data_IF_548812071980
#
_entry.id   IF_548812071980
#
_cell.length_a   1.000
_cell.length_b   1.000
_cell.length_c   1.000
_cell.angle_alpha   90.00
_cell.angle_beta   90.00
_cell.angle_gamma   90.00
#
_symmetry.space_group_name_H-M   'P 1'
#
loop_
_entity.id
_entity.type
_entity.pdbx_description
1 polymer ?
#
# COMPACT_ATOMS: atom_id res chain seq x y z
N UNK A 1 -28.32 11.30 -27.32
CA UNK A 1 -28.18 11.62 -25.77
C UNK A 1 -27.91 10.18 -25.04
N UNK A 2 -26.37 9.68 -24.97
CA UNK A 2 -26.36 8.53 -24.00
C UNK A 2 -26.18 8.92 -22.96
N UNK A 3 -27.08 8.25 -21.91
CA UNK A 3 -26.97 8.16 -20.66
C UNK A 3 -25.60 7.97 -19.94
N UNK A 4 -25.35 9.09 -19.38
CA UNK A 4 -24.30 8.97 -18.36
C UNK A 4 -24.11 7.78 -17.36
N UNK A 5 -23.47 7.02 -17.58
CA UNK A 5 -22.92 5.51 -16.71
C UNK A 5 -23.25 6.25 -15.05
N UNK A 6 -23.32 6.10 -14.11
CA UNK A 6 -23.13 6.04 -12.64
C UNK A 6 -21.48 5.76 -12.49
N UNK A 7 -20.92 6.76 -11.88
CA UNK A 7 -19.47 6.92 -11.14
C UNK A 7 -19.99 5.44 -10.75
N UNK A 8 -18.24 4.76 -11.22
CA UNK A 8 -17.71 3.21 -10.59
C UNK A 8 -17.70 4.12 -8.81
N UNK A 9 -18.52 3.91 -8.42
CA UNK A 9 -18.67 3.84 -6.77
C UNK A 9 -17.49 3.08 -6.47
N UNK A 10 -16.16 3.52 -6.04
CA UNK A 10 -15.18 2.01 -5.58
C UNK A 10 -16.29 1.58 -4.27
N UNK A 11 -16.35 0.06 -4.96
CA UNK A 11 -16.97 -0.62 -3.63
C UNK A 11 -15.81 -0.53 -2.39
N UNK A 12 -16.72 -0.21 -1.07
CA UNK A 12 -15.94 -0.44 0.00
C UNK A 12 -15.19 -1.58 -0.09
N UNK A 13 -13.62 -1.91 0.16
CA UNK A 13 -12.90 -2.75 -0.21
C UNK A 13 -13.77 -4.28 1.20
N UNK A 14 -13.67 -5.05 0.18
CA UNK A 14 -14.38 -6.65 0.87
C UNK A 14 -13.66 -6.55 2.31
N UNK A 15 -14.96 -6.57 3.09
CA UNK A 15 -14.84 -6.66 4.68
C UNK A 15 -13.71 -7.59 5.42
N UNK A 16 -12.37 -6.27 5.41
CA UNK A 16 -11.48 -7.03 6.05
C UNK A 16 -12.02 -6.64 7.52
N UNK A 17 -12.53 -7.16 8.35
CA UNK A 17 -12.94 -6.77 9.55
C UNK A 17 -11.48 -6.94 10.55
N UNK A 18 -10.99 -5.89 10.11
CA UNK A 18 -9.98 -5.34 11.03
C UNK A 18 -10.63 -4.75 12.49
N UNK A 19 -9.67 -5.40 13.79
CA UNK A 19 -10.59 -5.62 14.20
C UNK A 19 -11.28 -4.16 15.37
N UNK A 20 -12.87 -3.95 15.16
CA UNK A 20 -12.75 -2.88 14.87
C UNK A 20 -13.73 -2.12 16.18
N UNK A 21 -12.12 -2.55 16.97
CA UNK A 21 -12.05 -1.14 18.19
C UNK A 21 -12.33 -0.08 17.91
N UNK A 22 -13.14 0.96 18.27
CA UNK A 22 -13.29 2.34 18.12
C UNK A 22 -11.55 2.89 18.85
N UNK A 23 -10.93 3.65 18.12
CA UNK A 23 -10.11 4.15 19.34
C UNK A 23 -10.41 5.64 19.52
N UNK A 24 -10.60 4.96 21.18
CA UNK A 24 -11.07 5.93 22.46
C UNK A 24 -10.24 6.75 23.05
N UNK A 25 -10.41 7.83 22.84
CA UNK A 25 -9.44 9.10 23.86
C UNK A 25 -9.80 9.00 25.04
N UNK A 26 -9.11 9.18 26.31
CA UNK A 26 -9.36 9.01 27.67
C UNK A 26 -10.42 10.21 27.67
N UNK A 27 -11.63 10.89 28.73
CA UNK A 27 -12.26 11.99 29.17
C UNK A 27 -10.81 12.73 29.74
N UNK A 28 -11.21 14.02 29.30
CA UNK A 28 -10.57 15.20 29.86
C UNK A 28 -10.60 15.06 31.50
N UNK A 29 -9.99 15.80 32.52
CA UNK A 29 -9.83 15.07 33.96
C UNK A 29 -11.15 16.19 34.14
N UNK A 30 -11.72 15.85 35.05
CA UNK A 30 -13.15 16.58 35.72
C UNK A 30 -12.21 18.02 36.58
N UNK A 31 -12.94 18.75 36.11
CA UNK A 31 -12.17 20.68 36.69
C UNK A 31 -12.47 20.18 38.22
N UNK A 32 -10.74 20.42 38.51
CA UNK A 32 -11.23 20.32 40.21
C UNK A 32 -11.98 20.92 40.87
N UNK A 33 -12.62 20.60 41.68
CA UNK A 33 -14.00 21.29 42.26
C UNK A 33 -13.19 22.18 43.20
N UNK A 34 -13.39 23.58 43.31
CA UNK A 34 -12.73 24.58 44.14
C UNK A 34 -13.62 24.99 45.36
N UNK A 35 -12.86 23.67 46.12
CA UNK A 35 -13.15 23.87 47.64
C UNK A 35 -13.13 25.38 48.20
N UNK A 36 -14.27 25.99 48.38
CA UNK A 36 -13.26 26.99 48.76
C UNK A 36 -13.57 27.28 50.29
N UNK A 37 -13.32 27.66 50.63
CA UNK A 37 -11.83 28.04 51.90
C UNK A 37 -13.42 28.31 52.92
N UNK A 38 -14.13 27.33 54.07
CA UNK A 38 -14.88 27.72 54.42
C UNK A 38 -14.55 28.45 55.50
N UNK A 39 -14.51 29.86 55.16
CA UNK A 39 -14.00 31.11 55.98
C UNK A 39 -14.93 31.11 57.69
N UNK A 40 -16.18 30.90 57.72
CA UNK A 40 -16.94 30.83 58.56
C UNK A 40 -16.97 29.78 59.76
N UNK A 41 -16.14 28.49 59.03
CA UNK A 41 -15.73 27.26 59.67
C UNK A 41 -14.61 27.46 60.71
N UNK A 42 -13.04 28.82 59.80
CA UNK A 42 -12.18 28.73 60.20
C UNK A 42 -11.88 30.07 61.60
N UNK A 43 -13.50 30.68 61.16
CA UNK A 43 -13.49 31.58 61.97
C UNK A 43 -14.25 31.48 63.50
N UNK A 44 -14.86 30.55 63.60
CA UNK A 44 -15.69 30.28 64.44
C UNK A 44 -15.11 30.15 65.99
N UNK A 45 -13.80 28.91 65.43
CA UNK A 45 -12.91 28.90 66.96
C UNK A 45 -12.21 29.84 67.14
N UNK A 46 -11.77 31.06 66.49
CA UNK A 46 -11.34 32.19 67.17
C UNK A 46 -12.18 32.98 67.55
N UNK A 47 -13.50 33.08 67.18
CA UNK A 47 -14.36 34.08 67.68
C UNK A 47 -14.97 33.05 69.25
N UNK A 48 -15.23 32.15 69.57
CA UNK A 48 -15.06 31.43 70.33
C UNK A 48 -14.32 31.51 71.49
N UNK A 49 -12.60 31.86 70.57
CA UNK A 49 -11.15 31.79 71.78
C UNK A 49 -11.17 32.97 72.28
N UNK A 50 -11.84 34.26 71.95
CA UNK A 50 -11.54 35.42 71.92
C UNK A 50 -13.04 35.96 73.06
N UNK A 51 -14.27 35.00 72.75
CA UNK A 51 -15.11 35.48 73.85
C UNK A 51 -14.49 34.46 75.45
N UNK A 52 -14.16 33.63 74.83
CA UNK A 52 -13.52 32.97 76.27
C UNK A 52 -12.45 33.71 76.95
N UNK A 53 -11.89 34.40 75.99
CA UNK A 53 -10.80 35.13 77.29
C UNK A 53 -11.22 36.29 77.75
N UNK A 54 -12.33 36.93 76.79
CA UNK A 54 -12.93 38.27 77.20
C UNK A 54 -13.82 38.21 78.80
N UNK A 55 -13.92 36.59 78.58
CA UNK A 55 -14.87 36.36 80.42
C UNK A 55 -14.15 36.52 81.20
N UNK A 56 -12.70 35.25 80.94
CA UNK A 56 -11.89 34.52 81.98
C UNK A 56 -10.51 34.85 82.19
N UNK A 57 -10.15 36.03 81.29
CA UNK A 57 -8.57 37.27 80.89
C UNK A 57 -7.68 35.80 81.02
N UNK A 58 -7.83 34.57 80.68
CA UNK A 58 -7.06 33.77 81.01
C UNK A 58 -5.81 33.72 79.43
N UNK A 59 -4.71 34.31 78.94
CA UNK A 59 -3.93 34.50 77.95
C UNK A 59 -3.61 33.21 77.13
N UNK A 60 -3.85 31.91 77.49
CA UNK A 60 -4.14 30.65 77.19
C UNK A 60 -5.41 30.97 75.75
N UNK A 61 -5.82 31.08 76.15
CA UNK A 61 -6.93 31.00 75.31
C UNK A 61 -6.82 31.74 73.86
N UNK A 62 -6.21 32.85 73.81
CA UNK A 62 -5.47 33.20 72.48
C UNK A 62 -4.67 32.91 71.80
N UNK A 63 -3.66 32.18 71.97
CA UNK A 63 -2.67 31.46 72.41
C UNK A 63 -3.43 29.95 71.22
N UNK A 64 -5.10 29.76 71.36
CA UNK A 64 -5.70 28.39 70.55
C UNK A 64 -6.24 28.75 69.42
N UNK A 65 -6.65 30.76 69.68
CA UNK A 65 -7.00 31.19 68.75
C UNK A 65 -6.01 31.83 67.04
N UNK A 66 -5.21 31.54 67.76
CA UNK A 66 -3.58 31.66 66.75
C UNK A 66 -3.74 30.87 65.91
N UNK A 67 -3.71 29.34 66.19
CA UNK A 67 -3.63 28.14 65.57
C UNK A 67 -4.62 27.47 64.20
N UNK A 68 -5.39 28.86 64.66
CA UNK A 68 -6.78 28.29 63.62
C UNK A 68 -5.98 28.94 61.98
N UNK A 69 -5.56 29.90 62.57
CA UNK A 69 -4.93 31.08 61.10
C UNK A 69 -4.09 30.00 60.73
N UNK A 70 -2.89 29.37 61.53
CA UNK A 70 -1.72 28.96 60.89
C UNK A 70 -2.37 27.75 60.31
N UNK A 71 -3.10 27.25 61.06
CA UNK A 71 -3.79 25.78 60.46
C UNK A 71 -4.15 25.75 58.75
N UNK A 72 -5.26 26.90 58.92
CA UNK A 72 -5.65 27.34 57.60
C UNK A 72 -4.83 28.03 56.31
N UNK A 73 -4.07 28.71 56.78
CA UNK A 73 -2.53 28.37 55.86
C UNK A 73 -1.76 28.06 55.05
N UNK A 74 -1.51 26.53 56.66
CA UNK A 74 -1.08 25.20 55.69
C UNK A 74 -1.55 24.48 55.39
N UNK A 75 -3.03 24.53 55.22
CA UNK A 75 -3.98 23.98 54.70
C UNK A 75 -4.28 24.55 53.24
N UNK A 76 -4.38 25.47 52.66
CA UNK A 76 -4.16 26.32 51.80
C UNK A 76 -2.89 26.41 50.93
N UNK A 77 -1.17 25.80 51.32
CA UNK A 77 -0.19 25.54 50.81
C UNK A 77 -0.27 24.37 50.26
N UNK A 78 -0.99 23.18 51.33
CA UNK A 78 -0.84 21.98 50.93
C UNK A 78 -2.24 22.18 49.72
N UNK A 79 -2.71 22.21 49.56
CA UNK A 79 -3.98 22.05 48.51
C UNK A 79 -3.59 22.27 47.50
N UNK A 80 -2.79 24.15 47.53
CA UNK A 80 -2.20 24.37 45.77
C UNK A 80 -1.18 23.65 45.83
N UNK A 81 -0.63 22.65 46.54
CA UNK A 81 0.81 21.65 46.25
C UNK A 81 0.19 20.31 46.13
N UNK A 82 -0.67 20.23 45.91
CA UNK A 82 -1.50 18.67 45.99
C UNK A 82 -2.25 19.09 44.48
N UNK A 83 -2.60 20.31 44.31
CA UNK A 83 -3.59 20.31 43.06
C UNK A 83 -2.27 20.65 41.76
N UNK A 84 -1.32 21.16 42.34
CA UNK A 84 -0.46 21.68 41.16
C UNK A 84 0.33 19.61 40.98
N UNK A 85 0.71 19.22 41.72
CA UNK A 85 0.93 17.20 41.88
C UNK A 85 -0.01 16.66 40.96
N UNK A 86 -1.30 16.86 41.22
CA UNK A 86 -2.55 16.53 40.70
C UNK A 86 -2.64 16.86 39.05
N UNK A 87 -2.51 17.88 38.76
CA UNK A 87 -2.70 18.56 37.62
C UNK A 87 -1.53 17.47 36.83
N UNK A 88 -0.47 17.90 37.10
CA UNK A 88 0.61 17.83 36.45
C UNK A 88 0.76 15.94 36.17
N UNK A 89 0.34 15.17 37.09
CA UNK A 89 -0.08 13.70 36.96
C UNK A 89 -1.14 13.64 35.74
N UNK A 90 -2.42 14.38 35.98
CA UNK A 90 -3.40 14.55 35.23
C UNK A 90 -2.97 14.48 33.52
N UNK A 91 -2.39 15.53 33.80
CA UNK A 91 -1.37 15.91 32.31
C UNK A 91 -0.70 14.84 31.74
N UNK A 92 0.46 14.47 32.03
CA UNK A 92 1.42 13.31 31.89
C UNK A 92 0.37 11.79 31.69
N UNK A 93 -0.46 11.99 32.19
CA UNK A 93 -1.76 10.31 31.80
C UNK A 93 -1.86 10.66 30.94
N UNK A 94 -2.54 12.17 30.23
CA UNK A 94 -3.73 12.12 29.26
C UNK A 94 -2.29 12.37 27.75
N UNK A 95 -1.40 12.96 28.10
CA UNK A 95 -0.18 12.90 26.86
C UNK A 95 0.51 11.50 26.80
N UNK A 96 0.06 10.32 27.69
CA UNK A 96 0.81 9.04 27.01
C UNK A 96 -0.70 8.45 27.07
N UNK A 97 -1.45 8.93 27.10
CA UNK A 97 -2.80 7.94 26.57
C UNK A 97 -3.02 8.70 24.75
N UNK A 98 -2.63 9.80 24.75
CA UNK A 98 -2.53 9.90 23.46
C UNK A 98 -1.51 9.65 22.25
N UNK A 99 -0.69 9.51 23.08
CA UNK A 99 0.93 8.88 22.73
C UNK A 99 -0.11 7.60 22.34
N UNK A 100 -0.22 6.49 23.16
CA UNK A 100 -0.77 5.53 22.52
C UNK A 100 -1.87 5.55 21.52
N UNK A 101 -2.65 5.80 21.87
CA UNK A 101 -3.79 6.49 20.34
C UNK A 101 -3.29 6.10 19.08
N UNK A 102 -2.52 7.79 19.23
CA UNK A 102 -1.53 7.95 18.21
C UNK A 102 -0.54 6.44 17.40
N UNK A 103 0.21 5.79 18.20
CA UNK A 103 0.95 4.59 17.99
C UNK A 103 -0.24 3.38 17.41
N UNK A 104 -1.11 3.40 17.87
CA UNK A 104 -2.41 2.17 17.43
C UNK A 104 -3.02 2.66 16.19
N UNK A 105 -3.16 4.10 15.99
CA UNK A 105 -3.62 4.87 14.30
C UNK A 105 -2.60 4.67 13.46
N UNK A 106 -1.55 4.91 13.61
CA UNK A 106 -0.36 4.65 13.15
C UNK A 106 -0.36 3.44 12.08
N UNK A 107 -0.31 2.38 13.31
CA UNK A 107 -0.49 1.01 12.58
C UNK A 107 -1.39 0.84 12.08
N UNK A 108 -2.99 0.39 12.14
CA UNK A 108 -3.78 1.05 11.29
C UNK A 108 -3.59 1.19 10.00
N UNK A 109 -3.45 2.72 10.01
CA UNK A 109 -3.09 3.15 8.84
C UNK A 109 -1.93 2.41 7.64
N UNK A 110 -0.74 2.37 8.36
CA UNK A 110 0.51 1.08 7.75
C UNK A 110 -0.64 0.19 7.57
N UNK A 111 -1.09 -0.84 7.82
CA UNK A 111 -1.75 -1.52 7.35
C UNK A 111 -3.20 -1.44 6.19
N UNK A 112 -3.45 -0.55 6.52
CA UNK A 112 -4.56 0.22 5.56
C UNK A 112 -3.71 0.64 4.28
N UNK A 113 -2.61 0.81 4.46
CA UNK A 113 -1.37 1.29 3.18
C UNK A 113 -1.10 0.36 2.46
N UNK A 114 -0.78 -0.48 2.84
CA UNK A 114 0.01 -1.94 2.47
C UNK A 114 -1.37 -2.80 1.76
N UNK A 115 -2.29 -2.83 2.22
CA UNK A 115 -3.15 -3.32 1.87
C UNK A 115 -4.19 -2.64 0.48
N UNK A 116 -3.42 -1.45 0.52
CA UNK A 116 -4.16 -0.36 -0.94
C UNK A 116 -3.16 -1.17 -1.75
N UNK A 117 -1.81 -1.01 -1.21
CA UNK A 117 -0.49 -0.98 -2.03
C UNK A 117 -0.23 -2.54 -2.42
N UNK A 118 -0.62 -3.60 -1.63
CA UNK A 118 -0.89 -5.11 -2.43
C UNK A 118 -2.49 -4.81 -3.72
N UNK A 119 -2.99 -4.36 -3.29
CA UNK A 119 -3.72 -4.25 -4.45
C UNK A 119 -4.04 -3.18 -5.18
N UNK A 120 -3.59 -2.19 -5.70
CA UNK A 120 -3.02 -1.33 -6.77
C UNK A 120 -1.62 -0.91 -6.19
N UNK A 121 -0.62 -1.73 -6.94
CA UNK A 121 0.18 -1.79 -6.74
C UNK A 121 0.98 -0.75 -8.07
N UNK A 122 2.20 0.35 -7.31
CA UNK A 122 3.30 1.00 -8.62
C UNK A 122 3.99 0.34 -8.88
N UNK A 123 4.60 1.11 -10.00
CA UNK A 123 5.42 0.10 -10.83
C UNK A 123 6.79 -0.49 -10.18
N UNK A 124 7.58 0.64 -9.38
CA UNK A 124 7.86 0.04 -8.17
C UNK A 124 7.42 -1.18 -7.49
N UNK A 125 6.30 -1.13 -6.70
CA UNK A 125 6.21 -2.06 -6.31
C UNK A 125 6.08 -3.45 -6.84
N UNK A 126 5.48 -3.59 -8.03
CA UNK A 126 5.38 -4.81 -9.13
C UNK A 126 7.36 -4.92 -9.41
N UNK A 127 8.10 -4.10 -9.55
CA UNK A 127 9.54 -4.44 -10.34
C UNK A 127 10.20 -5.39 -8.76
N UNK A 128 9.52 -4.94 -7.42
CA UNK A 128 10.17 -4.89 -6.32
C UNK A 128 9.64 -6.72 -5.92
N UNK A 129 8.37 -6.89 -6.34
CA UNK A 129 7.78 -8.56 -6.02
C UNK A 129 7.87 -9.38 -7.45
N UNK A 130 8.73 -9.97 -8.42
CA UNK A 130 8.89 -10.78 -9.65
C UNK A 130 7.59 -11.60 -9.38
N UNK A 131 7.27 -12.42 -8.27
CA UNK A 131 5.87 -13.06 -8.15
C UNK A 131 4.41 -12.47 -8.53
N UNK A 132 4.58 -11.03 -8.56
CA UNK A 132 3.17 -10.33 -9.08
C UNK A 132 3.39 -9.66 -10.51
N UNK A 133 4.38 -9.45 -10.91
CA UNK A 133 4.39 -9.47 -12.40
C UNK A 133 3.62 -10.82 -13.48
N UNK A 134 2.58 -10.02 -13.81
CA UNK A 134 1.75 -10.50 -14.93
C UNK A 134 0.77 -11.25 -14.69
N UNK A 135 0.84 -11.14 -12.94
CA UNK A 135 -0.08 -11.90 -12.45
C UNK A 135 -1.81 -11.76 -12.43
N UNK A 136 -2.66 -11.87 -13.16
CA UNK A 136 -4.08 -11.87 -12.93
C UNK A 136 -4.54 -10.94 -11.88
N UNK A 137 -5.21 -9.77 -12.19
CA UNK A 137 -6.05 -9.23 -11.16
C UNK A 137 -7.24 -8.09 -12.18
N UNK A 138 -8.67 -8.37 -12.20
CA UNK A 138 -9.54 -7.61 -12.94
C UNK A 138 -9.66 -6.25 -12.25
N UNK A 139 -9.24 -6.12 -10.87
CA UNK A 139 -8.92 -4.73 -10.66
C UNK A 139 -7.31 -3.77 -11.26
N UNK A 140 -6.56 -4.38 -11.36
CA UNK A 140 -5.56 -3.92 -11.89
C UNK A 140 -5.41 -3.80 -13.40
N UNK A 141 -6.22 -4.36 -13.86
CA UNK A 141 -6.47 -4.44 -15.23
C UNK A 141 -7.32 -3.17 -15.87
N UNK A 142 -8.06 -2.63 -15.07
CA UNK A 142 -9.09 -1.68 -15.48
C UNK A 142 -8.92 -0.29 -14.36
N UNK A 143 -7.61 -0.40 -13.66
CA UNK A 143 -6.99 0.66 -12.95
C UNK A 143 -5.56 1.15 -12.78
N UNK A 144 -5.41 2.65 -13.03
CA UNK A 144 -3.83 2.93 -13.00
C UNK A 144 -3.55 3.79 -11.81
N UNK A 145 -2.64 3.85 -10.85
CA UNK A 145 -2.12 4.75 -10.02
C UNK A 145 -1.28 5.77 -10.54
N UNK A 146 -1.63 6.69 -10.57
CA UNK A 146 -1.08 8.08 -10.74
C UNK A 146 -0.13 9.02 -9.76
N UNK A 147 0.11 8.22 -8.52
CA UNK A 147 0.98 8.69 -7.22
C UNK A 147 0.47 8.48 -5.89
N UNK A 148 1.55 9.04 -5.41
CA UNK A 148 1.03 8.41 -4.04
C UNK A 148 0.10 10.35 -3.28
N UNK A 149 -0.94 9.92 -2.89
CA UNK A 149 -1.47 10.99 -2.11
C UNK A 149 -2.71 10.71 -0.51
N UNK A 150 -3.41 11.81 -0.53
CA UNK A 150 -4.02 11.74 0.78
C UNK A 150 -5.45 11.37 0.28
N UNK A 151 -5.88 10.67 0.65
CA UNK A 151 -6.84 9.75 0.88
C UNK A 151 -8.19 9.88 2.06
N UNK A 152 -9.22 9.31 1.86
CA UNK A 152 -9.80 9.57 3.28
C UNK A 152 -9.88 7.83 3.68
N UNK A 153 -9.66 7.67 5.12
CA UNK A 153 -9.79 6.62 5.85
C UNK A 153 -10.72 6.28 6.77
N UNK A 154 -11.31 4.77 6.91
CA UNK A 154 -12.29 4.34 7.56
C UNK A 154 -11.93 4.56 8.87
N UNK A 155 -10.46 5.13 9.17
CA UNK A 155 -10.22 4.81 11.36
C UNK A 155 -11.36 6.37 11.53
N UNK A 156 -11.19 6.01 12.73
CA UNK A 156 -12.35 6.88 13.68
C UNK A 156 -11.87 6.67 15.45
N UNK A 157 -11.80 8.07 15.71
CA UNK A 157 -10.75 7.99 16.64
C UNK A 157 -12.07 9.11 17.84
N UNK A 158 -12.66 8.58 19.01
CA UNK A 158 -14.03 9.10 19.39
C UNK A 158 -13.17 9.51 20.66
N UNK A 159 -14.31 9.88 21.70
CA UNK A 159 -14.00 10.40 23.28
C UNK A 159 -12.81 11.63 23.34
N UNK A 160 -11.65 12.16 24.06
CA UNK A 160 -11.13 12.96 24.32
C UNK A 160 -11.91 14.40 24.96
N UNK A 161 -11.49 15.60 24.88
CA UNK A 161 -11.60 16.85 25.25
C UNK A 161 -12.23 17.93 23.72
N UNK A 162 -12.27 18.91 24.30
CA UNK A 162 -12.13 20.09 23.46
C UNK A 162 -10.82 20.58 23.16
N UNK A 163 -9.82 19.79 23.87
CA UNK A 163 -8.21 20.04 23.45
C UNK A 163 -7.83 19.98 22.31
N UNK A 164 -7.96 21.07 21.23
CA UNK A 164 -6.65 21.34 20.07
C UNK A 164 -5.92 19.65 19.61
N UNK A 165 -4.94 19.18 20.70
CA UNK A 165 -4.91 17.91 20.27
C UNK A 165 -5.38 16.73 20.18
N UNK A 166 -6.68 16.57 21.23
CA UNK A 166 -7.67 15.57 21.08
C UNK A 166 -8.25 15.74 19.55
N UNK A 167 -8.63 17.40 18.86
CA UNK A 167 -9.44 17.34 17.87
C UNK A 167 -8.57 17.13 16.73
N UNK A 168 -7.07 17.29 16.45
CA UNK A 168 -6.32 17.05 15.87
C UNK A 168 -6.30 15.65 15.24
N UNK A 169 -6.08 14.53 16.34
CA UNK A 169 -6.02 13.15 16.57
C UNK A 169 -7.34 12.69 15.84
N UNK A 170 -8.58 13.67 16.09
CA UNK A 170 -9.86 12.97 15.63
C UNK A 170 -10.05 13.42 14.24
N UNK A 171 -9.12 14.64 13.55
CA UNK A 171 -8.82 14.74 12.18
C UNK A 171 -8.14 14.35 11.52
N UNK A 172 -7.11 13.45 11.95
CA UNK A 172 -5.80 12.93 11.66
C UNK A 172 -6.87 11.32 11.04
N UNK A 173 -7.43 10.77 11.68
CA UNK A 173 -7.94 9.21 11.64
C UNK A 173 -8.66 9.07 10.98
N UNK A 174 -9.48 9.87 10.39
CA UNK A 174 -10.25 10.21 8.71
C UNK A 174 -9.20 10.34 7.96
N UNK A 175 -7.88 10.60 7.94
CA UNK A 175 -7.56 11.26 6.92
C UNK A 175 -6.14 10.19 6.42
N UNK A 176 -5.40 9.58 5.39
CA UNK A 176 -4.44 8.52 5.18
C UNK A 176 -3.58 9.28 4.27
N UNK A 177 -2.52 9.47 4.55
CA UNK A 177 -1.72 10.17 3.44
C UNK A 177 -0.59 9.19 3.38
N UNK A 178 0.22 9.29 1.97
CA UNK A 178 1.18 8.44 1.16
C UNK A 178 0.47 6.94 0.49
N UNK A 179 -1.25 7.31 0.19
CA UNK A 179 -1.89 6.40 0.25
C UNK A 179 -1.69 6.39 -1.41
N UNK A 180 -2.25 5.02 -2.27
CA UNK A 180 -2.18 5.17 -3.96
C UNK A 180 -3.54 5.71 -4.35
N UNK A 181 -3.21 6.90 -5.38
CA UNK A 181 -4.15 7.20 -5.89
C UNK A 181 -4.57 6.95 -7.02
N UNK A 182 -5.87 6.33 -7.12
CA UNK A 182 -6.06 5.43 -8.72
C UNK A 182 -7.09 6.42 -9.65
N UNK A 183 -6.31 5.98 -10.83
CA UNK A 183 -7.64 6.19 -11.48
C UNK A 183 -8.20 5.40 -12.80
N UNK A 184 -9.23 5.21 -13.14
CA UNK A 184 -9.92 4.64 -14.14
C UNK A 184 -9.19 4.56 -14.92
N UNK A 185 -8.91 3.44 -16.17
CA UNK A 185 -7.50 3.26 -17.14
C UNK A 185 -8.68 3.93 -18.13
N UNK A 186 -9.90 3.99 -18.53
CA UNK A 186 -10.57 3.82 -19.83
C UNK A 186 -10.85 4.92 -20.61
N UNK A 187 -9.99 6.01 -20.06
CA UNK A 187 -9.79 7.10 -20.25
C UNK A 187 -8.14 7.92 -20.37
N UNK A 188 -7.14 7.22 -20.46
CA UNK A 188 -5.86 7.24 -20.42
C UNK A 188 -5.46 8.92 -19.98
N UNK A 189 -4.25 9.31 -19.57
CA UNK A 189 -3.59 10.54 -19.06
C UNK A 189 -2.72 10.80 -19.72
N UNK A 190 -2.61 12.13 -19.84
CA UNK A 190 -2.35 13.18 -20.07
C UNK A 190 -1.34 13.79 -19.25
N UNK A 191 0.07 14.29 -19.26
CA UNK A 191 0.89 14.63 -18.35
C UNK A 191 1.30 15.80 -18.63
N UNK A 192 1.65 16.57 -18.36
CA UNK A 192 2.15 18.31 -18.57
C UNK A 192 3.07 18.30 -17.14
N UNK A 193 4.31 19.76 -17.72
CA UNK A 193 5.07 20.23 -16.97
C UNK A 193 6.57 20.06 -17.34
N UNK A 194 7.61 20.36 -16.13
CA UNK A 194 8.85 20.30 -17.47
C UNK A 194 9.16 18.80 -18.10
N UNK A 195 9.53 19.05 -19.15
CA UNK A 195 9.55 17.51 -20.12
C UNK A 195 10.26 16.90 -19.54
N UNK A 196 11.40 16.85 -18.66
CA UNK A 196 12.57 15.74 -18.59
C UNK A 196 11.30 14.92 -16.89
N UNK A 197 10.35 15.83 -16.23
CA UNK A 197 9.64 14.51 -15.11
C UNK A 197 8.51 14.41 -15.98
N UNK A 198 7.59 15.26 -16.89
CA UNK A 198 6.50 14.85 -17.29
C UNK A 198 6.44 13.30 -18.31
N UNK A 199 7.84 13.47 -19.09
CA UNK A 199 8.30 11.96 -19.50
C UNK A 199 8.75 10.72 -18.39
N UNK A 200 9.07 11.12 -17.19
CA UNK A 200 9.87 10.46 -16.27
C UNK A 200 8.30 9.80 -15.17
N UNK A 201 7.15 10.21 -15.25
CA UNK A 201 6.17 10.03 -15.20
C UNK A 201 5.32 9.04 -16.00
N UNK A 202 5.41 9.38 -17.38
CA UNK A 202 4.41 8.76 -18.46
C UNK A 202 5.58 7.15 -18.19
N UNK A 203 7.00 7.58 -18.04
CA UNK A 203 7.29 6.09 -18.57
C UNK A 203 7.02 5.03 -16.95
N UNK A 204 6.82 5.91 -15.88
CA UNK A 204 6.51 5.27 -14.56
C UNK A 204 4.74 4.46 -14.79
N UNK A 205 3.74 5.45 -15.22
CA UNK A 205 2.55 4.83 -15.85
C UNK A 205 2.53 3.78 -16.77
N UNK A 206 3.52 3.84 -18.04
CA UNK A 206 3.73 3.02 -19.04
C UNK A 206 4.36 1.66 -18.19
N UNK A 207 5.23 1.51 -17.53
CA UNK A 207 5.90 0.67 -17.07
C UNK A 207 4.98 0.01 -15.76
N UNK A 208 3.86 0.67 -15.28
CA UNK A 208 3.21 -0.56 -14.29
C UNK A 208 2.19 -1.20 -14.74
N UNK A 209 1.79 -0.87 -15.81
CA UNK A 209 0.62 -1.22 -17.47
C UNK A 209 1.48 -2.26 -17.70
N UNK A 210 2.90 -2.45 -18.10
CA UNK A 210 3.27 -3.44 -19.15
C UNK A 210 4.25 -4.54 -17.98
N UNK A 211 4.19 -4.00 -16.51
CA UNK A 211 4.44 -4.92 -15.49
C UNK A 211 3.26 -5.41 -14.94
N UNK A 212 2.01 -4.82 -15.25
CA UNK A 212 0.57 -5.13 -14.61
C UNK A 212 0.08 -6.56 -15.98
N UNK A 213 0.23 -6.29 -16.91
CA UNK A 213 -0.71 -6.59 -17.95
C UNK A 213 0.39 -7.74 -19.10
N UNK A 214 -0.02 -9.13 -19.43
CA UNK A 214 0.93 -9.58 -20.18
C UNK A 214 0.92 -9.46 -21.69
N UNK A 215 1.82 -9.36 -22.68
CA UNK A 215 2.22 -9.47 -23.80
C UNK A 215 1.36 -9.93 -24.76
N UNK A 216 -0.05 -10.92 -24.19
CA UNK A 216 -0.50 -11.49 -25.01
C UNK A 216 -1.79 -11.02 -24.86
N UNK A 217 -2.15 -9.65 -23.71
CA UNK A 217 -3.11 -9.05 -23.55
C UNK A 217 -3.14 -7.38 -24.11
N UNK A 218 -1.56 -7.10 -23.50
CA UNK A 218 -1.17 -5.72 -23.70
C UNK A 218 -0.20 -5.68 -25.06
N UNK A 219 -0.72 -4.52 -26.06
CA UNK A 219 0.38 -4.32 -27.00
C UNK A 219 0.96 -2.63 -26.84
N UNK A 220 1.83 -2.35 -26.92
CA UNK A 220 2.65 -0.93 -26.86
C UNK A 220 2.93 -0.55 -28.30
N UNK A 221 2.29 0.80 -28.73
CA UNK A 221 2.92 1.60 -29.70
C UNK A 221 3.32 2.84 -29.07
N UNK A 222 3.94 3.23 -29.77
CA UNK A 222 5.19 3.95 -29.68
C UNK A 222 5.79 5.39 -30.75
N UNK A 223 5.52 6.60 -30.65
CA UNK A 223 6.24 7.34 -31.94
C UNK A 223 7.50 7.01 -31.94
N UNK A 224 8.22 7.48 -33.27
CA UNK A 224 9.18 7.28 -33.99
C UNK A 224 10.60 8.10 -32.56
N UNK A 225 9.81 8.81 -31.42
CA UNK A 225 10.55 9.79 -30.74
C UNK A 225 11.39 8.64 -29.93
N UNK A 226 12.81 9.74 -29.54
CA UNK A 226 13.66 8.69 -28.80
C UNK A 226 13.24 8.47 -27.40
N UNK A 227 12.22 9.28 -26.74
CA UNK A 227 11.96 9.35 -25.75
C UNK A 227 11.51 7.60 -24.97
N UNK A 228 10.82 6.80 -26.46
CA UNK A 228 10.26 5.65 -26.16
C UNK A 228 11.12 4.40 -26.62
N UNK A 229 12.38 4.59 -26.89
CA UNK A 229 13.18 4.20 -27.70
C UNK A 229 13.21 2.14 -26.97
N UNK A 230 13.34 2.28 -25.44
CA UNK A 230 12.88 1.15 -24.24
C UNK A 230 11.59 0.15 -24.52
N UNK A 231 10.65 0.81 -25.09
CA UNK A 231 9.27 0.03 -25.45
C UNK A 231 9.82 -0.88 -26.52
N UNK A 232 10.64 -0.36 -27.55
CA UNK A 232 10.93 -0.90 -28.57
C UNK A 232 11.30 -2.60 -28.09
N UNK A 233 11.75 -2.36 -26.76
CA UNK A 233 12.48 -3.97 -25.94
C UNK A 233 11.47 -4.35 -25.09
N UNK A 234 10.47 -4.21 -25.30
CA UNK A 234 9.45 -5.04 -24.33
C UNK A 234 8.60 -6.07 -25.31
N UNK A 235 8.30 -6.93 -24.63
CA UNK A 235 7.69 -8.26 -25.41
C UNK A 235 6.32 -7.70 -25.81
N UNK A 236 5.80 -6.54 -24.92
CA UNK A 236 4.54 -6.17 -25.70
C UNK A 236 3.92 -5.92 -27.52
N UNK A 237 5.11 -6.24 -27.95
CA UNK A 237 4.80 -5.67 -29.38
C UNK A 237 4.18 -6.19 -30.53
N UNK A 238 3.48 -7.47 -29.81
CA UNK A 238 2.64 -8.43 -30.78
C UNK A 238 1.03 -7.70 -30.76
N UNK A 239 0.37 -8.24 -31.97
CA UNK A 239 -1.01 -7.82 -31.85
C UNK A 239 -1.66 -8.35 -30.47
N UNK A 240 -2.47 -7.64 -30.02
CA UNK A 240 -3.10 -7.93 -28.62
C UNK A 240 -4.73 -7.18 -28.58
N UNK A 241 -5.52 -7.42 -27.34
CA UNK A 241 -6.95 -6.83 -27.24
C UNK A 241 -6.69 -5.53 -27.09
N UNK A 242 -5.77 -5.18 -26.23
CA UNK A 242 -5.91 -3.97 -25.81
C UNK A 242 -4.21 -3.21 -26.26
N UNK A 243 -4.62 -2.27 -26.50
CA UNK A 243 -3.09 -1.01 -27.16
C UNK A 243 -3.37 -0.01 -25.98
N UNK A 244 -1.83 0.15 -25.84
CA UNK A 244 -1.79 1.63 -24.98
C UNK A 244 -0.39 2.13 -26.10
N UNK A 245 -0.87 3.61 -26.49
CA UNK A 245 -0.43 4.33 -27.16
C UNK A 245 0.63 5.13 -26.33
N UNK A 246 1.78 5.33 -26.57
CA UNK A 246 3.06 6.36 -25.91
C UNK A 246 3.20 7.52 -26.75
N UNK A 247 2.33 8.63 -26.67
CA UNK A 247 2.01 9.85 -27.37
C UNK A 247 3.18 10.96 -26.96
N UNK A 248 4.42 11.64 -27.97
CA UNK A 248 4.97 12.87 -27.47
C UNK A 248 3.77 14.22 -28.24
N UNK A 249 4.17 15.18 -27.95
CA UNK A 249 3.20 16.46 -28.55
C UNK A 249 4.13 16.77 -29.98
N UNK A 250 2.63 15.99 -30.85
CA UNK A 250 2.48 16.14 -32.18
C UNK A 250 2.08 14.98 -32.72
N UNK A 251 2.37 13.78 -31.72
CA UNK A 251 2.28 12.48 -32.41
C UNK A 251 0.91 12.26 -32.30
N UNK A 252 0.25 11.25 -33.28
CA UNK A 252 -1.71 11.06 -33.44
C UNK A 252 -1.80 10.08 -33.00
N UNK A 253 -2.67 9.44 -32.15
CA UNK A 253 -2.74 8.34 -31.19
C UNK A 253 -3.16 7.41 -32.66
N UNK A 254 -2.63 6.01 -32.48
CA UNK A 254 -2.79 4.60 -33.29
C UNK A 254 -4.70 4.74 -33.38
N UNK A 255 -5.00 4.52 -34.96
CA UNK A 255 -6.72 4.02 -34.51
C UNK A 255 -7.33 2.67 -33.92
N UNK A 256 -6.53 2.40 -33.47
CA UNK A 256 -7.08 1.05 -32.34
C UNK A 256 -6.76 1.51 -31.25
N UNK A 257 -5.95 2.77 -30.65
CA UNK A 257 -5.44 2.66 -29.25
C UNK A 257 -7.09 2.70 -28.07
N UNK A 258 -7.05 1.63 -27.51
CA UNK A 258 -7.41 1.36 -26.25
C UNK A 258 -7.94 2.71 -24.94
N UNK A 259 -6.16 2.78 -24.43
CA UNK A 259 -6.18 4.33 -24.16
C UNK A 259 -4.83 4.94 -24.06
N UNK A 260 -4.72 5.96 -23.93
CA UNK A 260 -3.40 6.87 -24.58
C UNK A 260 -2.76 7.60 -23.37
N UNK A 261 -1.42 7.52 -22.96
CA UNK A 261 -0.40 7.69 -22.35
C UNK A 261 0.09 9.08 -23.09
N UNK A 262 0.00 10.31 -22.57
CA UNK A 262 0.24 11.26 -23.65
C UNK A 262 1.31 12.53 -23.11
N UNK A 263 2.44 12.79 -23.29
CA UNK A 263 3.19 13.78 -22.61
C UNK A 263 2.48 15.20 -23.68
N UNK A 264 2.28 16.28 -23.17
CA UNK A 264 1.58 17.68 -23.58
C UNK A 264 2.55 18.71 -22.89
N UNK A 265 2.38 19.81 -23.76
CA UNK A 265 2.51 21.07 -23.04
C UNK A 265 2.11 21.88 -22.78
N UNK A 266 2.26 22.40 -21.38
CA UNK A 266 1.78 23.01 -20.68
C UNK A 266 0.45 23.68 -21.08
N UNK A 267 0.51 24.61 -22.01
CA UNK A 267 -0.65 25.11 -22.57
C UNK A 267 -1.57 24.49 -23.65
N UNK A 268 -1.25 23.61 -24.21
CA UNK A 268 -2.00 22.38 -25.08
C UNK A 268 -2.72 22.06 -24.54
N UNK A 269 -4.18 21.93 -25.73
CA UNK A 269 -5.36 21.01 -24.66
C UNK A 269 -4.73 19.36 -24.89
N UNK A 270 -5.35 18.89 -23.68
CA UNK A 270 -4.87 16.95 -24.07
C UNK A 270 -5.73 16.59 -25.20
N UNK A 271 -5.09 15.38 -25.53
CA UNK A 271 -5.41 14.59 -26.81
C UNK A 271 -7.18 14.20 -26.00
N UNK A 272 -8.08 14.19 -27.48
CA UNK A 272 -9.62 13.74 -26.74
C UNK A 272 -9.60 12.18 -25.89
N UNK A 273 -8.93 11.41 -26.40
CA UNK A 273 -8.60 10.11 -25.84
C UNK A 273 -8.43 10.19 -24.13
N UNK A 274 -7.87 11.37 -23.86
CA UNK A 274 -7.42 11.47 -22.32
C UNK A 274 -8.47 12.38 -21.56
N UNK A 275 -9.04 11.49 -20.78
CA UNK A 275 -9.76 12.34 -19.16
C UNK A 275 -9.17 12.51 -18.26
N UNK A 276 -8.12 12.08 -17.65
CA UNK A 276 -7.18 12.62 -16.38
C UNK A 276 -5.80 13.06 -16.81
N UNK A 277 -5.66 14.37 -16.42
CA UNK A 277 -4.68 15.64 -16.50
C UNK A 277 -3.91 15.31 -15.56
N UNK A 278 -2.68 15.58 -15.53
CA UNK A 278 -1.52 14.96 -14.26
C UNK A 278 -0.53 16.46 -14.87
N UNK A 279 -0.33 17.19 -14.04
CA UNK A 279 0.26 18.37 -14.13
C UNK A 279 1.80 18.28 -13.21
N UNK A 280 2.56 17.66 -13.50
CA UNK A 280 3.74 17.58 -12.45
C UNK A 280 4.75 18.84 -12.63
N UNK A 281 5.11 19.24 -11.02
CA UNK A 281 5.75 20.40 -10.87
C UNK A 281 7.15 19.96 -10.01
N UNK A 282 7.13 18.68 -9.83
CA UNK A 282 8.57 18.29 -9.38
C UNK A 282 8.73 17.09 -9.39
N UNK A 283 9.57 16.16 -8.76
CA UNK A 283 9.71 14.71 -8.82
C UNK A 283 9.22 14.04 -7.68
N UNK A 284 8.58 14.97 -6.84
CA UNK A 284 7.96 14.34 -5.78
C UNK A 284 6.16 15.52 -5.67
N UNK A 285 6.09 16.16 -6.32
CA UNK A 285 4.65 16.92 -6.77
C UNK A 285 3.93 16.74 -7.57
N UNK A 286 3.33 16.75 -8.33
CA UNK A 286 2.34 16.63 -9.59
C UNK A 286 0.79 17.14 -8.47
N UNK A 287 -0.39 17.70 -9.84
CA UNK A 287 -1.93 17.60 -9.17
C UNK A 287 -2.20 16.68 -10.43
N UNK A 288 -3.30 15.86 -9.89
CA UNK A 288 -4.24 14.96 -11.07
C UNK A 288 -5.65 15.65 -10.80
N UNK A 289 -6.44 15.70 -12.30
CA UNK A 289 -7.57 15.92 -12.29
C UNK A 289 -7.82 14.94 -13.49
N UNK A 290 -9.29 14.55 -12.71
CA UNK A 290 -9.71 13.31 -13.60
C UNK A 290 -11.06 14.20 -14.21
N UNK A 291 -11.83 15.24 -14.16
CA UNK A 291 -12.96 16.15 -14.39
C UNK A 291 -13.99 15.93 -12.85
N UNK A 292 -13.71 14.93 -12.00
CA UNK A 292 -14.58 15.08 -11.16
C UNK A 292 -14.08 16.06 -9.59
N UNK A 293 -12.70 15.18 -9.56
CA UNK A 293 -11.77 15.78 -8.29
C UNK A 293 -10.34 16.12 -8.72
N UNK A 294 -9.82 17.16 -8.03
CA UNK A 294 -8.03 17.49 -8.41
C UNK A 294 -7.47 17.02 -6.65
N UNK A 295 -6.47 16.35 -6.92
CA UNK A 295 -5.80 15.82 -5.73
C UNK A 295 -4.26 16.16 -5.78
N UNK A 296 -3.55 16.32 -5.14
CA UNK A 296 -2.47 16.53 -4.76
C UNK A 296 -1.76 15.42 -4.64
N UNK A 297 -0.47 14.77 -5.61
CA UNK A 297 -0.19 13.68 -5.41
C UNK A 297 1.70 13.44 -5.82
N UNK A 298 2.22 12.38 -5.29
CA UNK A 298 3.88 12.49 -5.32
C UNK A 298 3.65 11.45 -6.21
N UNK A 299 3.86 11.75 -7.56
CA UNK A 299 4.20 10.84 -8.69
C UNK A 299 5.36 9.73 -8.32
N UNK A 300 5.08 8.63 -9.55
CA UNK A 300 6.42 7.75 -9.43
C UNK A 300 7.10 8.57 -10.71
N UNK A 301 8.58 7.88 -11.13
CA UNK A 301 9.46 9.25 -12.17
C UNK A 301 10.61 7.92 -12.19
N UNK A 302 10.76 7.61 -13.27
CA UNK A 302 11.73 6.02 -14.21
C UNK A 302 12.25 7.02 -14.80
N UNK A 303 13.33 6.71 -15.04
CA UNK A 303 14.55 7.05 -15.88
C UNK A 303 14.60 6.39 -17.13
N UNK A 304 14.74 6.62 -18.25
CA UNK A 304 14.91 5.78 -19.47
C UNK A 304 16.36 4.38 -19.41
N UNK A 305 16.95 4.55 -18.83
CA UNK A 305 17.72 2.75 -18.10
C UNK A 305 17.16 2.15 -17.38
N UNK A 306 16.63 2.55 -16.36
CA UNK A 306 15.83 2.24 -15.34
C UNK A 306 14.44 1.20 -16.24
N UNK A 307 14.11 1.70 -17.63
CA UNK A 307 12.99 1.15 -17.81
C UNK A 307 13.43 0.38 -19.08
N UNK A 308 14.59 0.70 -19.82
CA UNK A 308 15.31 -0.25 -20.28
C UNK A 308 15.81 -2.21 -19.82
N UNK A 309 15.75 -1.57 -18.51
CA UNK A 309 16.65 -2.75 -17.37
C UNK A 309 15.40 -3.79 -17.54
N UNK A 310 13.88 -2.30 -16.52
CA UNK A 310 12.73 -3.60 -16.52
C UNK A 310 12.53 -3.89 -17.90
N UNK A 311 12.81 -3.52 -19.36
CA UNK A 311 12.24 -4.10 -20.15
C UNK A 311 12.90 -5.48 -20.62
N UNK A 312 14.00 -5.36 -20.28
CA UNK A 312 15.00 -6.75 -20.47
C UNK A 312 14.71 -7.88 -19.75
N UNK A 313 14.34 -7.81 -18.67
CA UNK A 313 13.88 -8.25 -17.65
C UNK A 313 12.69 -9.02 -17.94
N UNK A 314 11.62 -8.47 -18.63
CA UNK A 314 10.62 -8.90 -18.89
C UNK A 314 10.81 -9.04 -20.62
N UNK A 315 11.38 -8.92 -21.10
CA UNK A 315 11.52 -9.60 -22.84
C UNK A 315 11.86 -11.52 -22.48
N UNK A 316 13.20 -11.42 -21.32
CA UNK A 316 13.38 -12.75 -20.82
C UNK A 316 12.61 -13.21 -19.89
N UNK A 317 11.36 -12.84 -19.42
CA UNK A 317 10.67 -13.31 -18.60
C UNK A 317 9.23 -14.00 -19.70
N UNK A 318 9.39 -13.33 -20.87
CA UNK A 318 8.16 -13.69 -22.04
C UNK A 318 8.89 -14.53 -23.08
N UNK A 319 10.47 -15.06 -22.97
CA UNK A 319 10.72 -15.57 -23.63
C UNK A 319 10.88 -17.18 -22.73
N UNK A 320 10.92 -17.14 -21.56
CA UNK A 320 10.92 -18.23 -21.02
C UNK A 320 9.31 -18.67 -21.12
N UNK A 321 8.17 -17.77 -20.95
CA UNK A 321 6.75 -18.28 -21.35
C UNK A 321 6.47 -18.93 -22.36
N UNK A 322 7.48 -17.98 -23.21
CA UNK A 322 6.78 -18.78 -24.80
C UNK A 322 7.34 -20.34 -24.88
N UNK A 323 8.67 -20.30 -24.13
CA UNK A 323 9.48 -21.91 -25.05
C UNK A 323 10.50 -21.02 -25.47
N UNK A 324 10.62 -20.34 -25.99
CA UNK A 324 11.59 -19.76 -26.84
C UNK A 324 13.38 -19.83 -26.17
N UNK A 325 13.10 -20.57 -24.74
CA UNK A 325 14.54 -21.33 -24.75
C UNK A 325 13.48 -22.43 -25.59
N UNK A 326 14.29 -22.83 -26.57
CA UNK A 326 13.78 -23.98 -27.30
C UNK A 326 13.36 -25.51 -26.46
N UNK A 327 11.86 -25.20 -26.47
CA UNK A 327 11.57 -26.52 -25.46
C UNK A 327 11.98 -27.48 -26.02
N UNK A 328 13.47 -27.86 -26.32
CA UNK A 328 13.63 -29.11 -26.59
C UNK A 328 13.16 -30.13 -26.53
N UNK A 329 11.85 -30.30 -27.84
CA UNK A 329 10.39 -31.10 -27.47
C UNK A 329 11.51 -32.73 -27.91
N UNK A 330 12.06 -33.09 -26.84
CA UNK A 330 12.76 -34.66 -26.77
C UNK A 330 12.13 -35.83 -26.96
N UNK A 331 12.20 -36.20 -28.12
CA UNK A 331 11.40 -37.81 -28.15
C UNK A 331 12.18 -38.73 -27.12
N UNK A 332 10.87 -39.00 -26.75
CA UNK A 332 11.33 -39.86 -25.77
C UNK A 332 12.05 -41.49 -26.08
N UNK A 333 11.87 -41.53 -27.22
CA UNK A 333 12.89 -42.78 -27.55
C UNK A 333 14.14 -41.89 -28.51
N UNK A 334 14.36 -40.93 -28.57
CA UNK A 334 15.51 -39.98 -28.76
C UNK A 334 16.11 -40.37 -26.99
N UNK A 335 15.78 -39.63 -26.04
CA UNK A 335 15.98 -40.17 -24.46
C UNK A 335 16.34 -41.95 -24.37
N UNK A 336 15.76 -42.60 -24.69
CA UNK A 336 15.90 -44.15 -24.69
C UNK A 336 16.89 -44.64 -25.16
N UNK A 337 16.99 -43.87 -26.34
CA UNK A 337 18.22 -44.23 -27.16
C UNK A 337 19.93 -43.94 -26.62
N UNK A 338 19.63 -42.64 -25.68
CA UNK A 338 20.81 -42.00 -25.22
C UNK A 338 21.05 -43.21 -23.37
N UNK A 339 20.86 -44.22 -23.48
CA UNK A 339 20.75 -44.52 -22.56
C UNK A 339 22.18 -45.56 -22.56
N UNK A 340 23.02 -45.89 -21.44
CA UNK A 340 24.36 -46.52 -21.31
C UNK A 340 23.98 -47.80 -21.56
N UNK A 341 24.66 -49.03 -22.01
CA UNK A 341 23.83 -50.25 -21.98
C UNK A 341 24.41 -51.00 -20.82
N UNK A 342 23.56 -51.42 -19.68
CA UNK A 342 24.53 -51.66 -18.16
C UNK A 342 23.96 -51.04 -17.43
N UNK A 343 23.62 -49.77 -17.31
CA UNK A 343 23.18 -49.13 -16.06
C UNK A 343 22.07 -48.35 -15.35
N UNK A 344 21.06 -49.26 -15.39
CA UNK A 344 19.72 -49.07 -14.93
C UNK A 344 19.82 -49.62 -13.63
N UNK A 345 19.88 -48.57 -12.88
CA UNK A 345 19.03 -49.01 -11.53
C UNK A 345 18.13 -49.39 -11.01
N UNK A 346 17.86 -50.26 -9.92
CA UNK A 346 16.80 -51.06 -9.90
C UNK A 346 15.30 -50.86 -10.45
N UNK A 347 14.75 -49.57 -10.09
CA UNK A 347 13.53 -49.24 -10.89
C UNK A 347 14.04 -47.15 -11.40
N UNK A 348 15.47 -47.31 -12.30
CA UNK A 348 15.37 -46.00 -12.98
C UNK A 348 14.53 -45.81 -14.07
N UNK A 349 13.95 -44.27 -14.53
CA UNK A 349 13.30 -43.83 -15.56
C UNK A 349 13.73 -43.06 -15.88
N UNK A 350 13.91 -42.55 -17.11
CA UNK A 350 15.01 -40.93 -17.74
C UNK A 350 13.26 -41.00 -19.04
N UNK A 351 13.18 -39.93 -18.89
CA UNK A 351 11.65 -39.25 -19.55
C UNK A 351 11.61 -38.07 -19.59
N UNK A 352 12.23 -37.50 -18.72
CA UNK A 352 12.49 -35.91 -18.96
C UNK A 352 14.10 -35.76 -19.29
N UNK A 353 14.33 -34.31 -19.88
CA UNK A 353 15.35 -33.42 -19.81
C UNK A 353 15.52 -32.27 -19.50
N UNK A 354 16.72 -31.38 -18.95
CA UNK A 354 16.25 -30.55 -18.53
C UNK A 354 17.69 -29.56 -18.73
N UNK A 355 17.90 -28.43 -19.31
CA UNK A 355 19.22 -27.75 -20.08
C UNK A 355 20.06 -29.04 -21.05
N UNK A 356 19.09 -29.91 -21.33
CA UNK A 356 19.88 -30.60 -22.60
C UNK A 356 20.66 -31.91 -21.89
N UNK A 357 20.32 -32.12 -20.21
CA UNK A 357 21.07 -33.14 -19.37
C UNK A 357 19.85 -33.86 -19.19
N UNK A 358 19.65 -35.73 -19.49
CA UNK A 358 18.64 -36.61 -18.90
C UNK A 358 18.36 -36.80 -17.33
N UNK A 359 17.37 -36.28 -17.01
CA UNK A 359 16.67 -36.26 -15.40
C UNK A 359 16.21 -37.73 -14.98
N UNK A 360 17.11 -38.90 -14.84
CA UNK A 360 16.53 -40.19 -14.27
C UNK A 360 16.07 -39.68 -12.92
N UNK A 361 14.71 -40.58 -12.76
CA UNK A 361 13.97 -40.93 -11.58
C UNK A 361 14.10 -41.94 -11.20
N UNK A 362 14.45 -43.07 -9.59
CA UNK A 362 14.35 -44.05 -9.23
C UNK A 362 13.66 -44.83 -8.65
N UNK A 363 12.87 -45.52 -8.67
CA UNK A 363 11.46 -45.78 -7.54
C UNK A 363 12.36 -46.18 -6.18
N UNK A 364 13.06 -46.93 -6.35
CA UNK A 364 13.71 -47.58 -4.75
C UNK A 364 15.11 -46.66 -4.40
N UNK A 365 15.06 -45.93 -5.05
CA UNK A 365 16.23 -44.55 -4.45
C UNK A 365 15.16 -43.68 -3.86
N UNK A 366 14.93 -42.90 -4.96
CA UNK A 366 13.74 -41.76 -4.56
C UNK A 366 12.55 -42.37 -3.89
N UNK A 367 11.97 -43.32 -3.76
CA UNK A 367 11.04 -43.79 -2.89
C UNK A 367 9.80 -44.42 -4.01
N UNK A 368 9.05 -45.09 -3.30
CA UNK A 368 7.67 -45.85 -4.40
C UNK A 368 6.63 -44.67 -4.54
N UNK A 369 6.71 -44.08 -3.76
CA UNK A 369 5.16 -42.89 -4.14
C UNK A 369 5.94 -41.94 -4.93
N UNK A 370 4.95 -41.31 -6.00
CA UNK A 370 5.31 -39.83 -6.26
C UNK A 370 3.62 -38.75 -6.39
N UNK A 371 4.19 -37.99 -6.19
CA UNK A 371 2.75 -36.69 -6.31
C UNK A 371 3.10 -35.95 -7.69
N UNK A 372 2.13 -35.76 -8.44
CA UNK A 372 2.45 -34.88 -9.76
C UNK A 372 1.37 -33.81 -9.97
N UNK A 373 1.31 -32.71 -9.66
CA UNK A 373 0.61 -31.56 -9.65
C UNK A 373 0.77 -30.58 -11.11
N UNK A 374 -0.55 -30.35 -11.54
CA UNK A 374 -0.38 -29.63 -12.72
C UNK A 374 -1.71 -28.81 -13.35
N UNK A 375 -1.71 -27.87 -13.42
CA UNK A 375 -2.93 -26.77 -13.93
C UNK A 375 -3.75 -28.08 -15.48
N UNK A 376 -4.67 -27.79 -15.61
CA UNK A 376 -5.27 -28.68 -17.24
C UNK A 376 -4.35 -27.43 -18.15
N UNK A 377 -3.70 -28.91 -19.42
CA UNK A 377 -2.99 -28.52 -20.08
C UNK A 377 -1.34 -28.27 -19.75
N UNK A 378 -1.10 -28.44 -18.82
CA UNK A 378 0.47 -28.18 -18.07
C UNK A 378 1.14 -29.87 -18.77
N UNK A 379 0.65 -30.90 -19.33
CA UNK A 379 1.13 -31.78 -19.96
C UNK A 379 1.29 -32.49 -18.93
N UNK A 380 0.24 -33.17 -17.79
CA UNK A 380 0.70 -33.52 -16.90
C UNK A 380 0.60 -35.22 -16.77
N UNK A 381 -0.42 -35.22 -18.42
CA UNK A 381 -0.95 -36.98 -18.64
C UNK A 381 0.17 -37.20 -19.27
N UNK A 382 1.12 -36.52 -20.29
CA UNK A 382 2.28 -36.92 -20.90
C UNK A 382 3.45 -37.17 -20.64
N UNK A 383 4.01 -36.58 -19.00
CA UNK A 383 4.19 -36.96 -18.11
C UNK A 383 4.34 -38.35 -17.38
N UNK A 384 3.19 -38.32 -17.18
CA UNK A 384 3.08 -40.05 -17.08
C UNK A 384 2.96 -41.08 -17.73
N UNK A 385 2.80 -40.56 -19.40
CA UNK A 385 2.39 -41.81 -20.15
C UNK A 385 3.97 -41.83 -20.38
N UNK A 386 4.74 -40.84 -20.31
CA UNK A 386 5.99 -41.08 -21.24
C UNK A 386 7.27 -41.50 -19.75
N UNK A 387 6.96 -41.28 -18.37
CA UNK A 387 7.31 -42.11 -17.44
C UNK A 387 7.23 -43.87 -17.50
N UNK A 388 6.06 -44.20 -17.56
CA UNK A 388 5.67 -45.27 -17.64
C UNK A 388 6.33 -45.86 -19.02
N UNK A 389 5.97 -45.36 -20.14
CA UNK A 389 6.42 -45.79 -21.23
C UNK A 389 8.51 -46.35 -21.14
N UNK A 390 8.61 -45.28 -20.47
CA UNK A 390 10.70 -45.34 -20.45
C UNK A 390 10.43 -46.66 -19.48
N UNK A 391 9.79 -47.04 -18.20
CA UNK A 391 9.81 -47.76 -17.36
C UNK A 391 9.84 -49.10 -18.12
N UNK A 392 8.68 -49.31 -19.06
CA UNK A 392 8.87 -50.33 -19.93
C UNK A 392 9.53 -50.69 -20.93
N UNK A 393 10.43 -49.44 -21.11
CA UNK A 393 11.56 -49.69 -22.32
C UNK A 393 12.68 -50.29 -21.65
N UNK A 394 12.68 -50.42 -20.87
CA UNK A 394 13.99 -49.91 -19.77
C UNK A 394 14.31 -51.34 -19.12
N UNK A 395 12.77 -51.77 -18.47
CA UNK A 395 12.57 -53.02 -17.75
C UNK A 395 11.61 -53.93 -18.02
N UNK A 396 12.32 -55.40 -18.51
CA UNK A 396 11.65 -56.48 -18.35
C UNK A 396 10.74 -57.22 -17.58
N UNK A 397 9.65 -57.58 -17.36
CA UNK A 397 9.41 -58.57 -16.29
C UNK A 397 9.49 -59.99 -15.90
#
# INVERSE_FOLDING_TARGET
MRNPRPAVDDPPAPDLRYDAGELVLPAPPAPARRSGIPILAALAPMAGAVMIWAVTGHVLALWLAALGPVIAVASLLDTRRAARREHRRAAATSAAARRAVRERLRERHDAERRAMRQRHPDARALLDDDAEIWRRSVVRDNSLVVGRGERESGQRVTGGGDDPEDAALRADAGRLTDAPVVVPLEGGVAVSGPRMLAAAAIRALALQLVLGIEPGRLRVVSGPGAEHVWAQQLPHVRDAPTVMCLLEPGDVAHPSATFVLARVDESAPPPPECTVRMTVTSPTAAIVDDGISRRDVAPEMFDPRQCAAAASILAARAARMRGDDEETVVSLGDLLALQPAGDAGPLTARFAAAAGVVVPIDLVDDGPHAVVAGMTGSGKSELLVSWVLALCASHST
#
